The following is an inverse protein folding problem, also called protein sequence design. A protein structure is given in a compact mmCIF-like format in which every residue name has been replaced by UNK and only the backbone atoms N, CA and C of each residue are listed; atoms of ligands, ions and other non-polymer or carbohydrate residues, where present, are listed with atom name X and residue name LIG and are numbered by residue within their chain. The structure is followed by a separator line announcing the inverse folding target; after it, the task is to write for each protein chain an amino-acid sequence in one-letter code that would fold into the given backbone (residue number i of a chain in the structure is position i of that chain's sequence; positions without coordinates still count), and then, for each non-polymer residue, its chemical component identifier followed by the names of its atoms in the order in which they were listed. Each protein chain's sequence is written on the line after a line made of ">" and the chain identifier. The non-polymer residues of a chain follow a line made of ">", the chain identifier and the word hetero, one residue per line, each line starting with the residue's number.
data_IF_108948975620
#
_entry.id   IF_108948975620
#
_cell.length_a   1.000
_cell.length_b   1.000
_cell.length_c   1.000
_cell.angle_alpha   90.00
_cell.angle_beta   90.00
_cell.angle_gamma   90.00
#
_symmetry.space_group_name_H-M   'P 1'
#
loop_
_entity.id
_entity.type
_entity.pdbx_description
1 polymer ?
#
# COMPACT_ATOMS: atom_id res chain seq x y z
N UNK A 1 -39.51 1.15 -8.18
CA UNK A 1 -38.88 1.62 -7.26
C UNK A 1 -37.64 0.88 -6.80
N UNK A 2 -37.76 -0.45 -6.45
CA UNK A 2 -36.18 -1.53 -6.06
C UNK A 2 -35.53 -1.48 -6.99
N UNK A 3 -36.14 -1.91 -8.74
CA UNK A 3 -34.23 -1.46 -9.87
C UNK A 3 -33.91 -0.32 -9.58
N UNK A 4 -34.55 1.11 -9.55
CA UNK A 4 -33.67 2.29 -9.65
C UNK A 4 -33.13 2.50 -8.49
N UNK A 5 -33.37 2.31 -6.76
CA UNK A 5 -32.64 1.95 -5.78
C UNK A 5 -31.44 1.10 -5.89
N UNK A 6 -31.87 -0.12 -6.65
CA UNK A 6 -30.52 -0.92 -6.53
C UNK A 6 -29.54 -0.81 -7.69
N UNK A 7 -30.11 0.22 -8.79
CA UNK A 7 -29.10 0.01 -9.95
C UNK A 7 -28.15 1.69 -9.28
N UNK A 8 -28.76 2.57 -8.36
CA UNK A 8 -28.36 3.60 -8.05
C UNK A 8 -27.15 3.34 -6.97
N UNK A 9 -27.53 2.29 -6.36
CA UNK A 9 -26.09 1.96 -5.04
C UNK A 9 -25.27 0.70 -5.62
N UNK A 10 -25.57 0.32 -6.78
CA UNK A 10 -24.54 -0.46 -7.82
C UNK A 10 -23.68 0.32 -8.45
N UNK A 11 -24.28 1.67 -9.34
CA UNK A 11 -23.53 2.70 -9.23
C UNK A 11 -22.45 3.39 -8.72
N UNK A 12 -22.80 3.71 -7.98
CA UNK A 12 -21.84 4.37 -6.84
C UNK A 12 -20.69 3.33 -6.26
N UNK A 13 -21.65 1.82 -5.94
CA UNK A 13 -20.00 1.20 -5.45
C UNK A 13 -18.98 0.93 -6.68
N UNK A 14 -19.28 0.66 -7.82
CA UNK A 14 -18.51 0.61 -9.12
C UNK A 14 -17.46 2.22 -9.34
N UNK A 15 -18.22 3.21 -8.96
CA UNK A 15 -17.25 4.65 -9.10
C UNK A 15 -16.38 4.41 -7.70
N UNK A 16 -16.80 3.98 -6.42
CA UNK A 16 -15.76 3.67 -5.19
C UNK A 16 -14.86 2.83 -5.62
N UNK A 17 -15.23 1.83 -6.04
CA UNK A 17 -14.01 1.15 -6.53
C UNK A 17 -13.23 0.94 -7.88
N UNK A 18 -13.59 1.90 -8.98
CA UNK A 18 -12.82 2.42 -9.98
C UNK A 18 -12.20 3.34 -9.07
N UNK A 19 -12.14 3.81 -8.33
CA UNK A 19 -11.59 5.10 -7.62
C UNK A 19 -10.78 4.96 -6.42
N UNK A 20 -10.78 3.50 -6.35
CA UNK A 20 -9.45 2.86 -5.11
C UNK A 20 -8.19 3.23 -6.11
N UNK A 21 -7.02 4.26 -6.16
CA UNK A 21 -5.76 4.45 -6.17
C UNK A 21 -5.20 3.19 -5.97
N UNK A 22 -4.87 2.34 -6.85
CA UNK A 22 -3.84 1.36 -6.80
C UNK A 22 -2.85 1.47 -6.47
N UNK A 23 -2.12 0.82 -6.11
CA UNK A 23 -0.65 1.85 -6.26
C UNK A 23 0.49 0.95 -7.39
N UNK A 24 -0.09 0.02 -7.59
CA UNK A 24 0.70 -0.82 -8.93
C UNK A 24 1.02 0.31 -9.77
N UNK A 25 0.18 1.07 -10.45
CA UNK A 25 0.65 2.00 -11.72
C UNK A 25 1.74 3.51 -11.51
N UNK A 26 1.43 3.34 -9.79
CA UNK A 26 2.15 4.67 -9.63
C UNK A 26 3.83 3.88 -9.03
N UNK A 27 3.85 2.50 -8.61
CA UNK A 27 4.96 1.37 -8.19
C UNK A 27 5.72 1.24 -9.75
N UNK A 28 4.68 1.12 -10.76
CA UNK A 28 5.78 1.10 -12.21
C UNK A 28 6.25 2.24 -12.69
N UNK A 29 5.33 3.40 -12.78
CA UNK A 29 6.06 4.63 -12.84
C UNK A 29 7.27 5.15 -12.16
N UNK A 30 7.49 4.76 -10.54
CA UNK A 30 8.55 4.88 -9.88
C UNK A 30 10.01 3.59 -10.36
N UNK A 31 9.70 2.80 -10.73
CA UNK A 31 10.47 2.24 -11.03
C UNK A 31 11.01 2.06 -12.56
N UNK A 32 10.54 2.95 -13.52
CA UNK A 32 10.77 3.29 -15.00
C UNK A 32 11.64 4.26 -14.72
N UNK A 33 10.97 5.61 -14.07
CA UNK A 33 11.83 6.90 -13.76
C UNK A 33 13.26 6.46 -13.14
N UNK A 34 12.85 5.72 -11.87
CA UNK A 34 14.45 5.98 -10.93
C UNK A 34 15.34 4.82 -11.69
N UNK A 35 16.08 4.81 -12.61
CA UNK A 35 16.78 4.22 -12.92
C UNK A 35 18.38 3.55 -12.31
N UNK A 36 18.84 2.61 -12.34
CA UNK A 36 20.38 2.87 -11.81
C UNK A 36 20.26 0.88 -11.23
N UNK A 37 21.74 0.61 -11.19
CA UNK A 37 21.88 -0.45 -10.62
C UNK A 37 22.67 -0.59 -8.80
N UNK A 38 23.06 0.66 -8.66
CA UNK A 38 23.74 1.20 -7.14
C UNK A 38 22.56 0.81 -6.45
N UNK A 39 23.19 0.36 -4.97
CA UNK A 39 22.74 -0.27 -3.69
C UNK A 39 21.97 1.02 -3.49
N UNK A 40 22.34 2.24 -3.40
CA UNK A 40 21.54 3.55 -2.90
C UNK A 40 20.66 3.47 -3.54
N UNK A 41 20.50 3.73 -5.51
CA UNK A 41 19.33 4.06 -6.16
C UNK A 41 18.23 2.80 -5.79
N UNK A 42 18.73 1.26 -5.76
CA UNK A 42 17.68 0.08 -5.31
C UNK A 42 16.87 0.34 -3.84
N UNK A 43 17.61 1.04 -3.10
CA UNK A 43 17.13 1.44 -1.96
C UNK A 43 16.44 2.62 -1.85
N UNK A 44 16.65 3.38 -2.57
CA UNK A 44 15.30 4.80 -2.95
C UNK A 44 13.96 4.20 -3.41
N UNK A 45 14.42 3.37 -4.54
CA UNK A 45 13.07 2.93 -5.34
C UNK A 45 12.25 2.13 -4.30
N UNK A 46 12.77 1.23 -3.12
CA UNK A 46 11.85 0.57 -2.50
C UNK A 46 11.38 1.25 -1.50
N UNK A 47 11.79 2.72 -0.96
CA UNK A 47 11.69 3.28 -0.15
C UNK A 47 10.06 4.41 -0.50
N UNK A 48 10.12 4.42 -1.32
CA UNK A 48 9.51 5.18 -2.18
C UNK A 48 8.21 3.93 -2.71
N UNK A 49 8.74 2.71 -3.13
CA UNK A 49 7.07 2.40 -3.27
C UNK A 49 6.85 1.71 -1.63
N UNK A 50 7.56 1.71 -0.82
CA UNK A 50 6.92 1.63 0.92
C UNK A 50 6.35 2.73 1.36
N UNK A 51 6.64 4.44 1.17
CA UNK A 51 5.87 4.92 1.60
C UNK A 51 4.38 5.16 0.64
N UNK A 52 4.31 5.04 -0.60
CA UNK A 52 3.44 4.68 -1.39
C UNK A 52 2.74 3.66 -0.42
N UNK A 53 2.85 2.20 -0.40
CA UNK A 53 1.98 1.38 0.13
C UNK A 53 1.46 1.96 1.94
N UNK A 54 1.96 2.50 2.42
CA UNK A 54 1.79 3.18 3.76
C UNK A 54 1.00 4.23 3.35
N UNK A 55 0.49 4.89 2.39
CA UNK A 55 -0.21 5.85 2.20
C UNK A 55 -1.75 5.61 1.95
N UNK A 56 -1.42 4.05 0.78
CA UNK A 56 -2.75 2.93 1.14
C UNK A 56 -3.32 2.45 2.07
N UNK A 57 -2.42 1.95 2.98
CA UNK A 57 -3.00 1.62 4.50
C UNK A 57 -3.68 2.51 5.12
N UNK A 58 -3.08 3.92 5.10
CA UNK A 58 -3.79 5.15 5.70
C UNK A 58 -5.27 5.65 5.39
N UNK A 59 -5.38 5.82 4.19
CA UNK A 59 -6.38 5.86 3.38
C UNK A 59 -7.40 4.82 3.61
N UNK A 60 -7.18 3.55 3.30
CA UNK A 60 -7.64 2.12 3.31
C UNK A 60 -8.47 2.47 5.02
N UNK A 61 -7.35 2.37 6.26
CA UNK A 61 -7.92 2.36 7.52
C UNK A 61 -9.17 3.62 7.78
N UNK A 62 -9.09 4.78 7.07
CA UNK A 62 -10.47 5.61 7.10
C UNK A 62 -12.03 4.76 6.08
N UNK A 63 -11.72 4.57 4.81
CA UNK A 63 -12.90 4.31 4.56
C UNK A 63 -14.05 2.74 4.87
N UNK A 64 -12.60 1.90 5.51
CA UNK A 64 -12.99 0.38 5.54
C UNK A 64 -12.84 -0.07 6.82
N UNK A 65 -14.03 -0.48 7.65
CA UNK A 65 -13.91 -1.00 9.25
C UNK A 65 -13.36 -1.93 9.02
N UNK A 66 -12.64 -3.01 8.37
CA UNK A 66 -11.75 -4.10 8.32
C UNK A 66 -10.69 -3.57 8.95
N UNK A 67 -9.98 -2.88 7.84
CA UNK A 67 -9.38 -2.73 8.05
C UNK A 67 -8.64 -1.39 9.25
N UNK A 68 -9.70 -0.74 9.65
CA UNK A 68 -9.50 0.07 11.04
C UNK A 68 -9.33 -1.08 12.52
N UNK A 69 -9.91 -2.25 11.78
CA UNK A 69 -9.91 -3.13 13.22
C UNK A 69 -8.50 -3.68 12.96
N UNK A 70 -8.09 -4.05 11.71
CA UNK A 70 -6.52 -4.40 11.80
C UNK A 70 -5.44 -3.75 12.12
N UNK A 71 -5.85 -1.84 12.24
CA UNK A 71 -4.74 -1.16 12.15
C UNK A 71 -5.59 -0.37 13.21
N UNK A 72 -6.19 -0.29 14.35
CA UNK A 72 -6.84 0.42 15.07
C UNK A 72 -6.10 2.14 15.30
N UNK A 73 -4.46 2.17 15.90
CA UNK A 73 -3.86 2.58 16.11
C UNK A 73 -2.66 2.92 15.35
N UNK A 74 -2.18 4.04 15.24
CA UNK A 74 -0.82 4.71 14.28
C UNK A 74 0.12 3.74 15.01
N UNK A 75 0.27 3.32 16.36
CA UNK A 75 1.73 2.33 16.46
C UNK A 75 1.24 1.17 16.20
N UNK A 76 0.16 0.43 15.82
CA UNK A 76 0.13 -0.89 15.36
C UNK A 76 0.10 -0.70 13.73
N UNK A 77 0.24 0.24 12.83
CA UNK A 77 0.91 0.34 11.42
C UNK A 77 2.29 0.97 11.91
N UNK A 78 3.02 1.33 13.10
CA UNK A 78 4.40 1.36 13.27
C UNK A 78 5.32 -0.03 13.44
N UNK A 79 4.40 -1.08 14.22
CA UNK A 79 4.84 -2.13 14.75
C UNK A 79 4.91 -2.83 13.61
N UNK A 80 3.86 -3.19 12.82
CA UNK A 80 3.71 -3.79 11.29
C UNK A 80 5.00 -3.35 10.25
N UNK A 81 5.33 -2.20 10.32
CA UNK A 81 6.68 -1.88 9.45
C UNK A 81 7.75 -2.38 10.23
N UNK A 82 7.60 -1.66 11.36
CA UNK A 82 8.94 -2.93 12.15
C UNK A 82 9.46 -4.21 12.26
N UNK A 83 8.05 -4.78 11.88
CA UNK A 83 8.13 -5.95 11.96
C UNK A 83 8.98 -6.56 10.49
N UNK A 84 8.22 -5.76 9.60
CA UNK A 84 8.62 -5.72 8.18
C UNK A 84 10.24 -5.55 7.55
N UNK A 85 10.65 -4.93 8.06
CA UNK A 85 11.89 -4.02 8.70
C UNK A 85 12.54 -5.08 9.16
N UNK A 86 12.67 -5.70 10.08
CA UNK A 86 13.41 -6.97 10.57
C UNK A 86 13.54 -8.06 10.02
N UNK A 87 12.45 -8.67 9.43
CA UNK A 87 12.31 -9.47 8.51
C UNK A 87 13.26 -9.16 7.27
N UNK A 88 13.38 -8.24 6.79
CA UNK A 88 14.21 -7.77 5.69
C UNK A 88 15.77 -7.42 5.66
N UNK A 89 16.42 -7.69 7.44
CA UNK A 89 17.31 -7.47 8.07
C UNK A 89 17.91 -8.41 7.97
N UNK A 90 17.11 -9.67 8.02
CA UNK A 90 16.89 -10.89 8.22
C UNK A 90 17.72 -11.91 7.01
N UNK A 91 16.70 -11.49 6.00
CA UNK A 91 17.16 -12.08 4.58
C UNK A 91 17.99 -11.29 4.24
N UNK A 92 18.77 -10.07 4.49
CA UNK A 92 20.02 -9.67 3.94
C UNK A 92 21.36 -10.41 4.88
N UNK A 93 20.60 -11.14 6.55
CA UNK A 93 22.61 -11.64 6.46
C UNK A 93 22.28 -12.93 6.46
N UNK A 94 21.14 -13.81 5.52
CA UNK A 94 20.94 -15.02 5.35
C UNK A 94 21.24 -15.38 3.85
N UNK A 95 21.68 -14.19 3.18
CA UNK A 95 22.05 -13.80 1.61
C UNK A 95 23.66 -13.90 1.80
N UNK A 96 24.39 -13.39 2.58
CA UNK A 96 26.01 -12.83 2.72
C UNK A 96 26.70 -13.73 3.61
N UNK A 97 26.06 -14.99 3.66
CA UNK A 97 26.56 -16.45 3.90
C UNK A 97 26.49 -17.40 3.03
#
# INVERSE_FOLDING_TARGET
>A
MLGFFVATVVDRWKTIFGNIGFIDSAALYVTSSVQGTDEETRMHRRNLIRYLCLTQVLVLRDISMRVRKRFPNLDAVIAAGKQQFSKFVDTFKTRSL
#
